data_IF_161992762954
#
_entry.id   IF_161992762954
#
_cell.length_a   1.000
_cell.length_b   1.000
_cell.length_c   1.000
_cell.angle_alpha   90.00
_cell.angle_beta   90.00
_cell.angle_gamma   90.00
#
_symmetry.space_group_name_H-M   'P 1'
#
loop_
_entity.id
_entity.type
_entity.pdbx_description
1 polymer ?
#
# COMPACT_ATOMS: atom_id res chain seq x y z
N UNK A 1 9.78 2.03 -12.86
CA UNK A 1 9.10 2.79 -12.01
C UNK A 1 10.43 3.42 -10.93
N UNK A 2 10.34 4.69 -11.10
CA UNK A 2 11.39 5.48 -10.13
C UNK A 2 10.38 6.51 -8.99
N UNK A 3 10.21 5.87 -7.95
CA UNK A 3 9.94 6.25 -6.51
C UNK A 3 10.35 7.61 -6.36
N UNK A 4 9.24 8.82 -6.33
CA UNK A 4 10.11 10.20 -5.42
C UNK A 4 11.27 9.35 -4.01
N UNK A 5 10.98 8.24 -2.96
CA UNK A 5 11.24 8.07 -2.01
C UNK A 5 11.32 6.72 -1.90
N UNK A 6 12.76 6.01 -2.25
CA UNK A 6 13.08 4.81 -1.97
C UNK A 6 14.80 5.24 -1.62
N UNK A 7 15.44 4.06 -1.28
CA UNK A 7 16.55 3.97 -0.67
C UNK A 7 17.51 4.79 -2.08
N UNK A 8 17.36 4.60 -3.19
CA UNK A 8 18.18 5.30 -4.10
C UNK A 8 18.14 6.99 -4.71
N UNK A 9 16.59 7.64 -4.10
CA UNK A 9 15.84 8.60 -4.21
C UNK A 9 15.15 9.15 -3.11
N UNK A 10 15.67 10.09 -2.48
CA UNK A 10 15.09 10.75 -1.23
C UNK A 10 14.30 11.83 -1.28
N UNK A 11 13.19 12.06 -1.91
CA UNK A 11 12.31 13.46 -2.75
C UNK A 11 11.15 13.55 -2.07
N UNK A 12 11.53 13.20 -0.46
CA UNK A 12 10.50 13.32 0.11
C UNK A 12 9.50 15.22 0.00
N UNK A 13 9.68 15.84 -0.06
CA UNK A 13 9.48 17.38 -0.32
C UNK A 13 8.65 16.81 -1.76
N UNK A 14 9.20 16.58 -2.86
CA UNK A 14 8.09 16.51 -3.97
C UNK A 14 7.06 15.20 -3.59
N UNK A 15 7.30 14.05 -3.36
CA UNK A 15 5.96 13.53 -2.94
C UNK A 15 5.23 13.80 -2.03
N UNK A 16 5.79 14.58 -0.84
CA UNK A 16 4.70 15.76 -0.12
C UNK A 16 3.69 16.47 -0.92
N UNK A 17 3.83 17.88 -1.66
CA UNK A 17 3.57 18.39 -2.48
C UNK A 17 2.48 17.59 -3.28
N UNK A 18 2.85 16.38 -3.61
CA UNK A 18 1.86 15.77 -4.88
C UNK A 18 0.69 14.92 -3.77
N UNK A 19 1.12 14.64 -2.75
CA UNK A 19 -0.28 13.48 -1.86
C UNK A 19 -0.69 14.81 -1.62
N UNK A 20 -0.21 15.83 -1.12
CA UNK A 20 -1.33 17.33 -0.84
C UNK A 20 -2.43 17.54 -1.72
N UNK A 21 -1.99 17.81 -3.24
CA UNK A 21 -2.72 18.04 -4.33
C UNK A 21 -4.41 16.88 -4.34
N UNK A 22 -3.53 15.68 -3.81
CA UNK A 22 -4.65 14.42 -3.60
C UNK A 22 -5.66 14.52 -2.41
N UNK A 23 -5.34 15.11 -1.50
CA UNK A 23 -5.68 14.79 -0.38
C UNK A 23 -7.47 15.49 -0.51
N UNK A 24 -7.50 16.21 -0.95
CA UNK A 24 -9.31 16.90 -1.54
C UNK A 24 -10.06 15.52 -2.25
N UNK A 25 -9.16 14.23 -2.54
CA UNK A 25 -9.65 13.69 -3.33
C UNK A 25 -10.58 12.63 -2.09
N UNK A 26 -10.01 12.35 -1.17
CA UNK A 26 -10.64 11.73 -0.32
C UNK A 26 -11.25 12.03 0.94
N UNK A 27 -12.22 10.99 1.72
CA UNK A 27 -12.61 11.27 3.03
C UNK A 27 -11.87 11.97 3.82
N UNK A 28 -12.20 12.09 5.14
CA UNK A 28 -12.03 13.14 6.34
C UNK A 28 -11.12 12.01 6.72
N UNK A 29 -11.25 10.94 7.11
CA UNK A 29 -10.74 9.85 7.66
C UNK A 29 -9.20 9.53 7.11
N UNK A 30 -9.69 8.87 5.54
CA UNK A 30 -8.28 8.71 4.49
C UNK A 30 -7.88 9.94 5.08
N UNK A 31 -7.69 11.15 4.24
CA UNK A 31 -6.79 12.39 4.59
C UNK A 31 -6.35 13.05 5.62
N UNK A 32 -6.73 12.03 6.42
CA UNK A 32 -5.99 12.24 8.03
C UNK A 32 -4.90 11.45 8.12
N UNK A 33 -5.35 10.54 7.91
CA UNK A 33 -4.49 9.18 8.07
C UNK A 33 -3.37 9.44 7.07
N UNK A 34 -3.54 10.26 6.23
CA UNK A 34 -2.26 9.82 4.69
C UNK A 34 -1.33 11.44 5.21
N UNK A 35 -2.20 12.36 5.89
CA UNK A 35 -1.44 13.80 6.53
C UNK A 35 -0.57 13.28 7.59
N UNK A 36 -0.95 12.44 8.80
CA UNK A 36 -0.15 12.36 9.61
C UNK A 36 0.10 11.12 10.32
N UNK A 37 0.02 9.97 9.26
CA UNK A 37 0.67 8.90 9.85
C UNK A 37 1.17 8.02 7.93
N UNK A 38 1.64 6.87 8.49
CA UNK A 38 2.70 6.14 7.42
C UNK A 38 1.92 4.13 7.51
N UNK A 39 2.49 4.05 6.51
CA UNK A 39 2.68 2.10 6.89
C UNK A 39 3.66 1.93 7.34
N UNK A 40 4.68 2.70 7.69
CA UNK A 40 6.20 2.32 7.44
C UNK A 40 6.03 1.97 9.09
N UNK A 41 7.09 1.08 8.72
CA UNK A 41 6.91 0.10 10.32
C UNK A 41 5.47 -0.48 10.53
N UNK A 42 4.97 -0.99 9.61
CA UNK A 42 3.50 -2.03 9.68
C UNK A 42 3.29 -3.30 8.61
N UNK A 43 2.64 -4.01 9.51
CA UNK A 43 2.64 -5.68 9.29
C UNK A 43 1.51 -5.58 8.56
N UNK A 44 1.50 -6.29 7.38
CA UNK A 44 0.68 -6.91 6.39
C UNK A 44 0.16 -8.50 7.03
N UNK A 45 -0.99 -8.19 7.67
CA UNK A 45 -1.93 -9.18 8.19
C UNK A 45 -2.81 -9.83 7.25
N UNK A 46 -3.00 -9.32 6.33
CA UNK A 46 -3.88 -10.01 5.29
C UNK A 46 -4.32 -8.83 3.87
N UNK A 47 -4.38 -9.42 3.03
CA UNK A 47 -4.47 -9.20 1.29
C UNK A 47 -5.97 -9.82 0.88
N UNK A 48 -6.95 -8.95 0.93
CA UNK A 48 -8.48 -9.59 0.16
C UNK A 48 -8.62 -8.98 -1.14
N UNK A 49 -8.64 -9.83 -2.19
CA UNK A 49 -9.32 -9.34 -3.70
C UNK A 49 -10.88 -10.08 -3.32
N UNK A 50 -11.94 -9.01 -3.58
CA UNK A 50 -13.76 -9.06 -3.38
C UNK A 50 -13.41 -8.91 -4.84
N UNK A 51 -14.21 -9.61 -6.13
CA UNK A 51 -15.37 -9.18 -7.10
C UNK A 51 -16.76 -9.27 -6.59
N UNK A 52 -17.23 -8.18 -6.68
CA UNK A 52 -18.82 -7.65 -6.02
C UNK A 52 -19.49 -7.83 -7.01
N UNK A 53 -19.47 -8.51 -8.67
CA UNK A 53 -20.06 -8.50 -9.43
C UNK A 53 -21.88 -8.17 -8.80
N UNK A 54 -23.09 -7.53 -9.72
CA UNK A 54 -24.12 -7.54 -9.70
C UNK A 54 -24.86 -6.78 -10.75
N UNK A 55 -24.20 -6.87 -12.05
CA UNK A 55 -25.05 -6.61 -12.78
C UNK A 55 -24.67 -5.15 -12.88
N UNK A 56 -24.59 -4.09 -12.75
CA UNK A 56 -24.44 -3.33 -11.71
C UNK A 56 -23.38 -2.04 -11.93
N UNK A 57 -22.86 -2.30 -11.10
CA UNK A 57 -21.26 -1.85 -10.80
C UNK A 57 -20.23 -1.66 -11.84
N UNK A 58 -19.99 -0.64 -12.43
CA UNK A 58 -18.91 -0.22 -13.38
C UNK A 58 -17.28 -0.98 -12.33
N UNK A 59 -16.18 -1.91 -12.38
CA UNK A 59 -15.27 -1.61 -11.50
C UNK A 59 -15.47 -2.37 -10.67
N UNK A 60 -16.25 -3.67 -10.25
CA UNK A 60 -16.87 -4.06 -9.18
C UNK A 60 -15.82 -4.64 -7.96
N UNK A 61 -14.43 -4.82 -8.55
CA UNK A 61 -13.37 -5.04 -7.61
C UNK A 61 -12.50 -4.35 -6.80
N UNK A 62 -12.83 -4.94 -5.45
CA UNK A 62 -12.08 -4.23 -4.42
C UNK A 62 -10.72 -4.87 -3.79
N UNK A 63 -9.79 -4.34 -3.95
CA UNK A 63 -9.00 -4.79 -2.57
C UNK A 63 -9.14 -4.28 -1.31
N UNK A 64 -8.82 -5.07 -0.31
CA UNK A 64 -8.05 -5.13 1.22
C UNK A 64 -7.27 -5.64 1.58
N UNK A 65 -6.38 -4.72 2.17
CA UNK A 65 -5.34 -5.09 3.06
C UNK A 65 -5.05 -4.64 3.96
N UNK A 66 -5.13 -5.09 5.41
CA UNK A 66 -5.02 -5.31 6.71
C UNK A 66 -3.62 -4.99 7.54
N UNK A 67 -3.37 -4.25 7.75
CA UNK A 67 -2.07 -3.85 8.50
C UNK A 67 -2.06 -3.26 10.04
N UNK A 68 -1.34 -4.04 10.63
CA UNK A 68 -0.84 -3.85 12.06
C UNK A 68 0.58 -2.84 12.12
N UNK A 69 -0.08 -1.82 12.73
CA UNK A 69 1.14 -0.48 13.26
C UNK A 69 2.00 -0.97 14.39
N UNK A 70 3.34 -1.37 13.98
CA UNK A 70 4.34 -1.24 15.17
C UNK A 70 4.61 -0.28 16.46
N UNK A 71 3.79 1.14 15.99
CA UNK A 71 3.86 1.92 17.11
C UNK A 71 3.37 1.69 18.25
N UNK A 72 3.75 1.75 19.72
CA UNK A 72 2.64 1.57 20.29
C UNK A 72 1.25 2.26 20.15
N UNK A 73 -0.05 1.67 20.45
CA UNK A 73 -1.27 1.93 20.81
C UNK A 73 -1.45 2.76 18.96
N UNK A 74 -0.90 2.67 18.24
CA UNK A 74 -1.43 2.46 16.93
C UNK A 74 -2.47 2.08 16.33
N UNK A 75 -2.48 0.53 16.67
CA UNK A 75 -3.33 -0.44 16.55
C UNK A 75 -3.50 -0.85 14.95
N UNK A 76 -4.65 -1.43 14.57
CA UNK A 76 -4.76 -2.08 13.05
C UNK A 76 -5.71 -1.36 11.94
N UNK A 77 -5.41 -1.33 10.74
CA UNK A 77 -5.90 -0.41 10.00
C UNK A 77 -6.06 -0.99 8.74
N UNK A 78 -7.78 -1.12 7.90
CA UNK A 78 -7.85 -1.72 6.98
C UNK A 78 -7.58 -0.47 6.00
N UNK A 79 -7.03 -0.76 4.76
CA UNK A 79 -6.85 -0.04 3.38
C UNK A 79 -7.86 -0.61 2.29
N UNK A 80 -8.85 -0.01 1.25
CA UNK A 80 -9.60 -0.84 0.80
C UNK A 80 -9.71 0.28 -0.42
N UNK A 81 -8.97 -0.30 -1.53
CA UNK A 81 -8.76 0.07 -2.71
C UNK A 81 -10.53 -0.13 -3.60
N UNK A 82 -11.18 0.60 -4.19
CA UNK A 82 -12.31 0.54 -4.91
C UNK A 82 -12.57 0.54 -6.55
N UNK A 83 -13.22 -0.05 -6.98
CA UNK A 83 -13.05 0.07 -8.45
C UNK A 83 -11.93 -0.11 -9.11
N UNK A 84 -11.43 -1.10 -8.40
CA UNK A 84 -10.08 -1.80 -9.46
C UNK A 84 -9.84 -2.05 -10.32
N UNK A 85 -9.49 -1.27 -11.53
CA UNK A 85 -9.21 -1.88 -12.64
C UNK A 85 -7.66 -2.42 -13.29
N UNK A 86 -6.78 -2.21 -12.66
CA UNK A 86 -5.58 -3.29 -12.31
C UNK A 86 -5.07 -3.47 -11.48
N UNK A 87 -4.45 -4.64 -10.94
CA UNK A 87 -3.83 -5.08 -10.11
C UNK A 87 -2.85 -5.68 -10.45
N UNK A 88 -1.77 -5.93 -10.07
CA UNK A 88 -0.35 -6.58 -10.07
C UNK A 88 0.57 -6.93 -8.83
N UNK A 89 0.58 -8.01 -8.43
CA UNK A 89 1.78 -8.31 -7.39
C UNK A 89 2.89 -9.12 -8.00
N UNK A 90 3.73 -8.66 -7.86
CA UNK A 90 4.92 -9.46 -8.57
C UNK A 90 5.65 -9.94 -7.01
N UNK A 91 5.30 -11.12 -6.45
CA UNK A 91 5.69 -11.84 -5.27
C UNK A 91 6.88 -13.00 -5.60
N UNK A 92 7.95 -13.09 -5.16
CA UNK A 92 8.69 -14.33 -5.07
C UNK A 92 9.44 -14.27 -3.79
N UNK A 93 9.42 -15.23 -2.78
CA UNK A 93 9.99 -15.26 -1.49
C UNK A 93 11.57 -15.15 -1.62
N UNK A 94 12.06 -16.01 -2.74
CA UNK A 94 13.59 -16.09 -2.96
C UNK A 94 14.40 -14.50 -3.36
N UNK A 95 13.01 -13.40 -3.56
CA UNK A 95 14.22 -12.15 -3.54
C UNK A 95 13.72 -11.70 -1.60
N UNK A 96 13.20 -12.15 -0.67
CA UNK A 96 13.28 -11.83 0.48
C UNK A 96 14.70 -12.28 1.24
N UNK A 97 15.81 -12.09 1.07
CA UNK A 97 17.15 -12.36 1.87
C UNK A 97 18.15 -10.98 2.33
N UNK A 98 18.87 -11.33 3.14
CA UNK A 98 18.99 -10.71 3.84
C UNK A 98 20.52 -9.67 2.91
N UNK A 99 20.85 -8.52 2.68
CA UNK A 99 21.70 -7.70 1.76
C UNK A 99 23.01 -8.21 1.99
N UNK A 100 24.01 -9.45 3.30
CA UNK A 100 25.00 -9.62 3.13
C UNK A 100 24.72 -11.35 3.37
N UNK A 101 23.81 -12.15 3.09
CA UNK A 101 23.20 -13.18 2.50
C UNK A 101 22.10 -13.75 1.12
N UNK A 102 22.89 -13.02 0.57
CA UNK A 102 21.39 -13.45 -1.04
C UNK A 102 21.28 -15.16 -1.32
N UNK A 103 21.88 -16.21 -0.37
CA UNK A 103 20.72 -17.36 -0.88
C UNK A 103 20.06 -18.15 0.51
N UNK A 104 20.29 -17.01 1.21
CA UNK A 104 18.99 -17.34 2.75
C UNK A 104 17.62 -16.81 3.22
N UNK A 105 16.88 -17.29 2.89
CA UNK A 105 15.67 -16.53 2.84
C UNK A 105 15.22 -16.37 4.20
N UNK A 106 15.31 -14.49 4.46
CA UNK A 106 15.28 -14.04 6.13
C UNK A 106 14.07 -14.77 6.73
N UNK A 107 14.33 -14.84 7.74
CA UNK A 107 13.42 -15.83 9.13
C UNK A 107 12.98 -17.23 8.31
N UNK A 108 13.93 -17.75 7.22
CA UNK A 108 13.48 -18.95 6.43
C UNK A 108 11.86 -18.87 5.99
N UNK A 109 11.81 -17.87 5.56
CA UNK A 109 10.30 -17.82 4.88
C UNK A 109 9.17 -17.20 5.50
N UNK A 110 9.41 -17.60 6.96
CA UNK A 110 8.26 -17.47 7.99
C UNK A 110 7.51 -15.85 7.70
N UNK A 111 7.97 -15.10 7.38
CA UNK A 111 7.75 -13.93 7.38
C UNK A 111 6.65 -13.39 5.88
N UNK A 112 6.68 -14.26 4.44
CA UNK A 112 6.57 -13.72 3.92
C UNK A 112 6.35 -12.48 3.30
N UNK A 113 4.87 -11.87 3.18
CA UNK A 113 4.52 -10.30 2.71
C UNK A 113 4.40 -9.06 4.02
N UNK A 114 5.48 -9.78 5.00
CA UNK A 114 4.57 -8.82 5.80
C UNK A 114 5.50 -7.56 6.10
N UNK A 115 6.77 -7.50 5.78
CA UNK A 115 6.88 -5.54 6.45
C UNK A 115 6.47 -4.57 4.77
N UNK A 116 6.21 -3.67 5.58
CA UNK A 116 5.80 -2.82 4.60
C UNK A 116 7.06 -1.65 4.55
N UNK A 117 7.79 -1.57 3.13
CA UNK A 117 8.64 -0.72 3.11
C UNK A 117 8.27 0.64 2.61
N UNK A 118 7.66 1.06 1.71
CA UNK A 118 7.83 2.18 0.64
C UNK A 118 6.65 2.26 0.08
N UNK A 119 5.39 3.41 -0.01
CA UNK A 119 4.46 3.34 -0.78
C UNK A 119 4.19 4.94 -1.04
N UNK A 120 3.71 4.87 -2.28
CA UNK A 120 3.34 6.35 -3.04
C UNK A 120 1.87 6.44 -3.56
N UNK A 121 1.76 7.36 -3.72
CA UNK A 121 -0.36 7.45 -4.30
C UNK A 121 -0.10 8.57 -5.18
N UNK A 122 -0.68 8.49 -6.82
CA UNK A 122 0.12 9.22 -7.82
C UNK A 122 -1.38 9.32 -7.99
N UNK A 123 -1.56 10.84 -8.54
CA UNK A 123 -2.46 10.67 -9.55
C UNK A 123 -2.53 9.94 -11.23
N UNK A 124 -3.28 8.69 -11.73
CA UNK A 124 -3.27 8.52 -12.70
C UNK A 124 -4.39 9.00 -13.69
N UNK A 125 -5.05 9.62 -13.31
CA UNK A 125 -5.85 10.82 -14.01
C UNK A 125 -7.01 11.85 -13.42
N UNK A 126 -7.76 12.85 -13.88
CA UNK A 126 -8.67 13.31 -12.90
C UNK A 126 -9.35 12.39 -11.82
N UNK A 127 -9.87 11.31 -12.29
CA UNK A 127 -10.51 10.38 -11.40
C UNK A 127 -10.37 9.30 -11.07
N UNK A 128 -8.71 8.89 -11.26
CA UNK A 128 -8.42 7.43 -11.06
C UNK A 128 -6.95 7.75 -10.58
N UNK A 129 -6.32 6.88 -9.24
CA UNK A 129 -5.20 6.50 -8.61
C UNK A 129 -4.54 5.55 -8.97
N UNK A 130 -2.73 5.93 -8.72
CA UNK A 130 -2.46 4.25 -8.57
C UNK A 130 -1.66 5.25 -7.14
N UNK A 131 -1.17 3.10 -6.28
CA UNK A 131 -1.25 3.10 -5.31
C UNK A 131 0.15 2.39 -5.44
N UNK A 132 1.41 2.13 -5.38
CA UNK A 132 2.82 1.46 -5.55
C UNK A 132 2.60 1.62 -4.18
N UNK A 133 3.02 -0.13 -3.72
CA UNK A 133 3.57 0.00 -2.77
C UNK A 133 4.84 -1.50 -3.16
N UNK A 134 6.22 -0.85 -2.30
CA UNK A 134 7.10 -1.80 -1.81
C UNK A 134 7.24 -2.27 -0.69
N UNK A 135 7.05 -3.72 -0.44
CA UNK A 135 7.52 -4.09 0.46
C UNK A 135 9.07 -5.04 1.09
N UNK A 136 9.15 -5.05 2.11
CA UNK A 136 10.85 -5.27 2.21
C UNK A 136 11.08 -7.10 2.26
N UNK A 137 10.39 -7.81 1.84
CA UNK A 137 10.35 -8.87 0.59
C UNK A 137 10.68 -8.60 -0.77
N UNK A 138 10.93 -7.24 -1.24
CA UNK A 138 11.01 -6.76 -2.59
C UNK A 138 9.84 -7.36 -3.25
N UNK A 139 8.88 -7.63 -2.67
CA UNK A 139 7.52 -7.70 -3.42
C UNK A 139 7.00 -6.25 -3.61
N UNK A 140 6.42 -6.10 -5.13
CA UNK A 140 6.05 -4.65 -5.67
C UNK A 140 4.48 -5.04 -5.54
N UNK A 141 3.53 -4.35 -5.28
CA UNK A 141 2.07 -4.02 -5.57
C UNK A 141 1.65 -2.69 -5.92
N UNK A 142 1.27 -3.11 -6.98
CA UNK A 142 0.60 -1.94 -7.78
C UNK A 142 -0.83 -2.01 -8.26
N UNK A 143 -1.63 -0.89 -7.46
CA UNK A 143 -2.61 -1.19 -7.60
C UNK A 143 -3.82 0.27 -8.13
N UNK A 144 -4.37 0.23 -9.27
CA UNK A 144 -5.11 1.43 -10.19
C UNK A 144 -6.43 1.41 -9.79
N UNK A 145 -7.46 2.64 -8.76
CA UNK A 145 -8.50 2.79 -8.37
C UNK A 145 -8.99 3.55 -8.79
N UNK A 146 -10.65 3.69 -8.35
CA UNK A 146 -11.25 5.43 -8.45
C UNK A 146 -11.44 5.94 -7.27
N UNK A 147 -10.98 5.03 -5.89
CA UNK A 147 -10.90 5.71 -4.47
C UNK A 147 -10.14 4.65 -3.68
N UNK A 148 -9.63 5.52 -2.46
CA UNK A 148 -8.45 4.16 -2.11
C UNK A 148 -9.38 4.96 -0.30
N UNK A 149 -9.86 4.48 0.68
CA UNK A 149 -10.44 4.50 1.64
C UNK A 149 -9.31 3.55 2.97
N UNK A 150 -8.99 4.65 4.14
CA UNK A 150 -8.53 3.80 5.17
C UNK A 150 -9.13 4.34 6.08
N UNK A 151 -9.04 2.84 7.51
CA UNK A 151 -9.87 3.12 8.79
C UNK A 151 -9.08 2.46 9.60
N UNK A 152 -9.34 2.99 10.70
CA UNK A 152 -8.66 2.24 11.86
C UNK A 152 -9.83 1.02 12.48
N UNK A 153 -9.56 -0.02 12.86
CA UNK A 153 -10.47 -0.90 12.49
C UNK A 153 -10.37 -1.97 14.31
N UNK A 154 -9.06 -1.35 14.70
CA UNK A 154 -8.69 -1.97 16.55
C UNK A 154 -7.73 -0.82 16.50
N UNK A 155 -8.23 -0.45 18.05
CA UNK A 155 -6.98 0.33 18.73
C UNK A 155 -5.76 -0.40 19.09
#
# INVERSE_FOLDING_TARGET
MKYFVDDDHWDVMGYSKELKKLLSRFNKETSNFLKNHSFHDGKVVSLTVLNQENGRTKDPTTIKMVIEQYEEDAGIYEIQWLNVRKFLMDYDIKRNVYGNKPNEIVFGGRRGLDEWGYDEILPLSRRKLQHEILLHSQTKILIHSSDIKIRKIKA
#
